data_IF_986848523558
#
_entry.id   IF_986848523558
#
_cell.length_a   1.000
_cell.length_b   1.000
_cell.length_c   1.000
_cell.angle_alpha   90.00
_cell.angle_beta   90.00
_cell.angle_gamma   90.00
#
_symmetry.space_group_name_H-M   'P 1'
#
loop_
_entity.id
_entity.type
_entity.pdbx_description
1 polymer ?
#
# COMPACT_ATOMS: atom_id res chain seq x y z
N UNK A 1 -14.71 -3.97 35.13
CA UNK A 1 -14.24 -5.50 35.84
C UNK A 1 -12.52 -4.82 35.65
N UNK A 2 -12.07 -4.57 36.64
CA UNK A 2 -10.38 -4.43 36.61
C UNK A 2 -9.73 -5.33 36.32
N UNK A 3 -9.45 -5.58 34.60
CA UNK A 3 -8.19 -6.79 34.08
C UNK A 3 -6.55 -6.23 34.23
N UNK A 4 -5.54 -7.30 34.50
CA UNK A 4 -4.59 -7.59 34.15
C UNK A 4 -3.86 -8.39 33.57
N UNK A 5 -2.96 -7.81 32.64
CA UNK A 5 -2.00 -8.51 31.85
C UNK A 5 -0.55 -8.16 32.38
N UNK A 6 0.21 -9.35 32.48
CA UNK A 6 1.19 -9.33 33.52
C UNK A 6 2.28 -10.60 32.80
N UNK A 7 3.73 -10.07 32.45
CA UNK A 7 4.58 -11.21 31.76
C UNK A 7 4.40 -11.97 30.73
N UNK A 8 3.62 -11.52 29.83
CA UNK A 8 3.56 -12.38 29.27
C UNK A 8 4.44 -12.09 27.88
N UNK A 9 5.12 -13.53 27.27
CA UNK A 9 5.99 -13.30 25.91
C UNK A 9 5.27 -14.06 25.01
N UNK A 10 5.78 -13.03 23.70
CA UNK A 10 5.51 -13.73 22.62
C UNK A 10 6.31 -13.44 21.73
N UNK A 11 6.72 -14.55 20.71
CA UNK A 11 8.31 -14.74 20.09
C UNK A 11 8.20 -13.29 19.28
N UNK A 12 6.97 -13.15 18.12
CA UNK A 12 6.34 -12.16 17.07
C UNK A 12 5.32 -11.15 17.77
N UNK A 13 4.09 -11.40 17.77
CA UNK A 13 3.64 -10.38 17.89
C UNK A 13 2.55 -10.20 19.18
N UNK A 14 2.36 -9.03 20.13
CA UNK A 14 1.50 -8.65 20.93
C UNK A 14 1.48 -9.48 22.02
N UNK A 15 3.05 -9.07 23.09
CA UNK A 15 3.09 -9.62 24.13
C UNK A 15 1.74 -10.39 24.99
N UNK A 16 0.75 -9.28 25.20
CA UNK A 16 -0.01 -10.09 25.93
C UNK A 16 -1.69 -10.25 25.39
N UNK A 17 -1.56 -9.36 24.28
CA UNK A 17 -3.04 -9.14 22.86
C UNK A 17 -2.73 -9.93 22.13
N UNK A 18 -2.83 -10.58 20.67
CA UNK A 18 -2.66 -10.36 19.52
C UNK A 18 -3.86 -10.08 18.77
N UNK A 19 -4.33 -9.62 17.46
CA UNK A 19 -5.52 -9.63 17.22
C UNK A 19 -5.66 -9.66 16.03
N UNK A 20 -5.76 -10.23 14.58
CA UNK A 20 -5.60 -10.02 13.42
C UNK A 20 -7.29 -9.93 12.63
N UNK A 21 -8.67 -10.19 13.43
CA UNK A 21 -9.18 -9.70 13.42
C UNK A 21 -10.22 -8.33 12.69
N UNK A 22 -10.76 -8.21 11.92
CA UNK A 22 -10.87 -6.83 11.23
C UNK A 22 -12.78 -6.95 11.65
N UNK A 23 -12.65 -5.88 12.71
CA UNK A 23 -14.11 -5.44 13.16
C UNK A 23 -14.73 -5.66 14.63
N UNK A 24 -13.50 -6.04 15.46
CA UNK A 24 -13.67 -6.24 16.75
C UNK A 24 -13.58 -4.76 17.27
N UNK A 25 -14.89 -3.81 17.36
CA UNK A 25 -14.63 -2.57 17.89
C UNK A 25 -15.85 -2.23 18.94
N UNK A 26 -14.94 -1.50 19.92
CA UNK A 26 -15.23 -0.76 20.88
C UNK A 26 -16.23 -2.03 22.07
N UNK A 27 -14.96 -2.80 22.29
CA UNK A 27 -15.41 -3.33 24.22
C UNK A 27 -15.50 -1.84 25.00
N UNK A 28 -16.24 -2.28 25.78
CA UNK A 28 -16.19 -1.32 27.04
C UNK A 28 -15.11 -1.30 28.13
N UNK A 29 -13.74 -1.20 27.69
CA UNK A 29 -12.51 -1.22 28.30
C UNK A 29 -12.95 -0.07 29.93
N UNK A 30 -12.68 -0.70 30.95
CA UNK A 30 -12.60 -0.26 32.27
C UNK A 30 -11.37 -1.10 32.51
N UNK A 31 -10.45 0.22 33.47
CA UNK A 31 -9.33 0.00 33.82
C UNK A 31 -8.46 -1.76 33.84
N UNK A 32 -7.60 -1.54 32.47
CA UNK A 32 -6.63 -2.76 32.19
C UNK A 32 -5.59 -2.04 32.71
N UNK A 33 -4.46 -2.92 32.69
CA UNK A 33 -3.08 -2.83 32.95
C UNK A 33 -2.27 -3.87 32.51
N UNK A 34 -1.29 -3.42 31.49
CA UNK A 34 -0.22 -3.90 30.94
C UNK A 34 1.03 -3.82 31.47
N UNK A 35 1.61 -4.79 32.06
CA UNK A 35 2.72 -4.82 32.97
C UNK A 35 4.13 -6.11 32.44
N UNK A 36 4.90 -5.19 32.25
CA UNK A 36 5.94 -6.15 32.04
C UNK A 36 6.03 -7.52 30.83
N UNK A 37 4.99 -6.92 29.74
CA UNK A 37 4.44 -7.90 28.63
C UNK A 37 6.01 -7.64 27.36
N UNK A 38 6.37 -8.48 26.86
CA UNK A 38 7.13 -8.61 25.59
C UNK A 38 6.88 -9.36 24.49
N UNK A 39 7.19 -8.84 23.19
CA UNK A 39 6.75 -9.61 22.02
C UNK A 39 7.82 -8.61 21.21
N UNK A 40 8.20 -9.23 19.88
CA UNK A 40 9.02 -8.78 18.45
C UNK A 40 8.84 -7.14 18.09
N UNK A 41 7.26 -7.46 17.80
CA UNK A 41 6.12 -6.02 17.62
C UNK A 41 5.05 -6.38 18.54
N UNK A 42 4.61 -4.67 19.02
CA UNK A 42 3.52 -4.55 19.84
C UNK A 42 4.01 -5.51 21.11
N UNK A 43 4.72 -4.54 22.22
CA UNK A 43 5.36 -5.95 23.18
C UNK A 43 3.87 -5.48 24.53
N UNK A 44 2.68 -5.19 24.28
CA UNK A 44 1.65 -5.40 24.74
C UNK A 44 0.79 -6.16 23.62
N UNK A 45 0.54 -5.21 23.06
CA UNK A 45 -0.68 -5.38 21.66
C UNK A 45 -0.49 -5.11 20.46
N UNK A 46 -0.84 -6.23 19.44
CA UNK A 46 -0.40 -6.57 18.19
C UNK A 46 -1.90 -6.58 17.76
N UNK A 47 -2.13 -5.39 17.02
CA UNK A 47 -3.66 -5.78 16.09
C UNK A 47 -3.29 -5.64 14.56
N UNK A 48 -3.78 -6.16 13.59
CA UNK A 48 -3.76 -6.11 11.63
C UNK A 48 -4.56 -5.33 11.89
N UNK A 49 -4.48 -4.45 11.97
CA UNK A 49 -6.01 -2.64 11.26
C UNK A 49 -5.38 -2.19 10.29
N UNK A 50 -5.96 -2.21 9.19
CA UNK A 50 -5.34 -0.81 7.90
C UNK A 50 -6.68 -0.17 7.85
N UNK A 51 -6.56 0.47 9.12
CA UNK A 51 -7.74 1.66 8.79
C UNK A 51 -7.57 1.94 10.68
N UNK A 52 -8.27 3.46 10.79
CA UNK A 52 -8.41 4.11 11.85
C UNK A 52 -8.96 3.37 13.19
N UNK A 53 -9.34 1.82 13.73
CA UNK A 53 -10.20 1.36 14.15
C UNK A 53 -9.13 0.16 14.63
N UNK A 54 -8.54 0.15 15.47
CA UNK A 54 -8.16 -0.80 16.47
C UNK A 54 -8.82 -1.45 17.15
N UNK A 55 -8.24 -3.05 17.90
CA UNK A 55 -9.49 -3.77 18.56
C UNK A 55 -9.61 -2.83 20.04
N UNK A 56 -8.94 -2.04 20.33
CA UNK A 56 -10.10 -0.98 20.90
C UNK A 56 -9.24 0.56 20.99
N UNK A 57 -9.64 1.73 21.99
CA UNK A 57 -8.87 3.04 21.88
C UNK A 57 -7.33 2.48 22.67
N UNK A 58 -6.37 2.50 21.69
CA UNK A 58 -5.18 1.96 22.59
C UNK A 58 -4.64 3.57 23.44
N UNK A 59 -5.33 4.57 23.10
CA UNK A 59 -4.90 5.86 23.69
C UNK A 59 -5.64 5.89 25.00
N UNK A 60 -6.93 5.18 25.18
CA UNK A 60 -7.73 4.99 26.45
C UNK A 60 -7.14 5.04 27.81
N UNK A 61 -7.65 6.63 27.94
CA UNK A 61 -6.48 6.61 29.79
C UNK A 61 -6.90 5.23 30.57
N UNK A 62 -7.94 4.32 30.44
CA UNK A 62 -8.20 3.65 31.64
C UNK A 62 -7.85 2.19 31.15
N UNK A 63 -6.35 2.35 29.97
CA UNK A 63 -5.20 1.55 29.90
C UNK A 63 -3.96 2.08 30.71
N UNK A 64 -3.35 1.27 31.31
CA UNK A 64 -2.06 1.37 31.94
C UNK A 64 -0.88 0.74 31.14
N UNK A 65 -0.22 1.27 30.70
CA UNK A 65 0.63 0.46 30.60
C UNK A 65 2.42 0.70 31.18
N UNK A 66 3.33 -0.66 31.67
CA UNK A 66 4.50 -0.42 32.65
C UNK A 66 5.28 -1.36 32.23
N UNK A 67 6.57 -1.21 31.93
CA UNK A 67 7.32 -1.86 32.07
C UNK A 67 7.30 -3.04 30.79
N UNK A 68 6.71 -2.39 29.54
CA UNK A 68 6.23 -3.04 28.28
C UNK A 68 7.64 -3.09 27.55
N UNK A 69 8.29 -4.34 26.58
CA UNK A 69 9.62 -4.17 25.60
C UNK A 69 8.89 -5.06 24.53
N UNK A 70 9.15 -3.79 23.20
CA UNK A 70 9.23 -4.17 22.13
C UNK A 70 10.46 -4.43 20.64
N UNK A 71 11.03 -5.49 20.66
CA UNK A 71 12.29 -5.56 19.75
C UNK A 71 12.39 -4.01 18.33
N UNK A 72 11.11 -4.22 18.02
CA UNK A 72 11.11 -4.06 16.45
C UNK A 72 10.41 -2.79 16.75
N UNK A 73 9.28 -2.82 17.20
CA UNK A 73 8.51 -1.53 17.10
C UNK A 73 6.91 -1.26 17.66
N UNK A 74 6.62 -0.59 18.49
CA UNK A 74 5.41 -0.48 18.71
C UNK A 74 5.75 -0.94 20.51
N UNK A 75 6.77 -0.17 21.37
CA UNK A 75 6.56 -1.03 23.11
C UNK A 75 5.22 -0.77 23.29
N UNK A 76 4.42 -0.17 23.40
CA UNK A 76 3.23 -0.65 23.72
C UNK A 76 2.32 -1.20 23.19
N UNK A 77 2.45 -1.11 22.00
CA UNK A 77 1.16 -1.26 20.77
C UNK A 77 2.20 -1.33 19.49
N UNK A 78 1.48 -1.85 18.38
CA UNK A 78 2.01 -2.17 16.87
C UNK A 78 0.53 -2.32 16.22
N UNK A 79 0.72 -2.01 15.10
CA UNK A 79 -0.07 -2.42 13.97
C UNK A 79 0.76 -3.14 12.88
N UNK A 80 0.47 -3.30 11.69
CA UNK A 80 1.03 -3.54 10.64
C UNK A 80 1.18 -2.11 9.80
N UNK A 81 2.31 -1.56 9.24
CA UNK A 81 2.68 -0.82 8.72
C UNK A 81 1.55 -0.47 7.18
N UNK A 82 0.42 -0.07 7.49
CA UNK A 82 -0.85 0.35 6.55
C UNK A 82 -0.23 1.50 5.46
N UNK A 83 0.03 2.38 5.69
CA UNK A 83 0.09 3.59 5.06
C UNK A 83 0.89 4.67 5.40
N UNK A 84 1.67 5.26 4.30
CA UNK A 84 2.75 6.18 4.55
C UNK A 84 2.12 7.85 3.74
N UNK A 85 1.97 8.81 4.22
CA UNK A 85 1.04 9.87 3.68
C UNK A 85 1.55 10.97 3.55
N UNK A 86 1.81 11.25 2.58
CA UNK A 86 2.77 13.15 2.80
C UNK A 86 1.40 13.42 2.55
N UNK A 87 0.75 14.09 3.83
CA UNK A 87 0.49 15.30 4.00
C UNK A 87 0.33 16.52 3.56
N UNK A 88 0.35 17.26 2.10
CA UNK A 88 0.38 18.61 1.85
C UNK A 88 1.89 18.64 1.24
N UNK A 89 1.84 19.76 0.73
CA UNK A 89 2.78 20.49 -0.41
C UNK A 89 3.90 20.71 0.56
N UNK A 90 4.64 19.51 0.77
CA UNK A 90 5.78 19.73 1.69
C UNK A 90 6.97 19.32 1.00
N UNK A 91 8.04 20.66 0.65
CA UNK A 91 9.22 19.70 0.23
C UNK A 91 10.16 19.83 1.33
N UNK A 92 10.09 19.34 1.73
CA UNK A 92 10.80 18.87 3.29
C UNK A 92 10.98 17.32 3.63
N UNK A 93 11.59 16.76 4.63
CA UNK A 93 12.29 15.39 5.09
C UNK A 93 11.00 14.93 5.80
N UNK A 94 10.49 13.66 5.12
CA UNK A 94 9.44 12.52 5.65
C UNK A 94 9.88 11.65 6.36
N UNK A 95 10.18 11.71 7.77
CA UNK A 95 10.61 10.79 8.50
C UNK A 95 9.36 9.60 8.63
N UNK A 96 9.79 7.96 8.32
CA UNK A 96 8.66 7.29 8.20
C UNK A 96 9.73 6.27 9.66
N UNK A 97 8.82 5.55 10.41
CA UNK A 97 9.30 5.04 11.62
C UNK A 97 8.75 3.51 11.52
N UNK A 98 9.42 2.50 11.09
CA UNK A 98 8.79 1.21 10.89
C UNK A 98 9.82 0.12 10.93
N UNK A 99 9.41 -1.01 11.79
CA UNK A 99 10.42 -2.18 11.82
C UNK A 99 10.75 -2.85 10.47
N UNK A 100 10.89 -4.06 10.59
CA UNK A 100 10.98 -4.94 9.45
C UNK A 100 9.87 -4.31 8.32
N UNK A 101 10.19 -3.17 7.46
CA UNK A 101 9.45 -2.71 6.12
C UNK A 101 9.56 -3.21 5.11
N UNK A 102 8.83 -4.26 4.35
CA UNK A 102 8.42 -4.51 3.30
C UNK A 102 8.07 -3.14 2.18
N UNK A 103 8.40 -2.34 1.97
CA UNK A 103 7.85 -1.22 1.18
C UNK A 103 7.25 -1.29 -0.24
N UNK A 104 6.57 -2.67 -0.32
CA UNK A 104 5.93 -3.54 -1.29
C UNK A 104 4.66 -2.37 -2.49
N UNK A 105 3.95 -1.29 -1.02
CA UNK A 105 2.50 -0.90 -1.53
C UNK A 105 3.35 0.67 -1.30
N UNK A 106 4.32 1.34 -1.69
CA UNK A 106 4.59 3.00 -1.64
C UNK A 106 3.86 3.59 -2.84
N UNK A 107 3.10 4.60 -2.80
CA UNK A 107 2.33 5.38 -3.27
C UNK A 107 2.49 6.63 -3.21
N UNK A 108 2.68 7.63 -4.30
CA UNK A 108 3.22 8.97 -4.72
C UNK A 108 2.16 9.65 -5.17
N UNK A 109 1.62 10.23 -4.75
CA UNK A 109 0.98 11.55 -5.34
C UNK A 109 1.07 12.76 -5.78
N UNK A 110 1.07 13.44 -7.28
CA UNK A 110 1.32 14.94 -6.93
C UNK A 110 0.52 15.28 -7.56
N UNK A 111 0.59 16.59 -6.97
CA UNK A 111 -0.71 17.65 -7.73
C UNK A 111 -0.11 19.04 -8.53
N UNK A 112 1.37 18.12 -9.17
CA UNK A 112 1.90 19.23 -9.96
C UNK A 112 1.85 18.98 -11.36
N UNK A 113 0.29 19.24 -11.91
CA UNK A 113 -0.45 18.67 -12.69
C UNK A 113 0.25 19.43 -13.99
N UNK A 114 1.01 20.32 -13.90
CA UNK A 114 1.57 20.81 -15.52
C UNK A 114 2.98 20.62 -15.99
N UNK A 115 3.54 19.68 -15.30
CA UNK A 115 4.90 18.86 -16.00
C UNK A 115 5.55 18.02 -15.28
N UNK A 116 5.86 16.56 -15.77
CA UNK A 116 6.31 15.84 -15.45
C UNK A 116 7.35 16.34 -13.92
N UNK A 117 7.03 15.77 -12.99
CA UNK A 117 7.81 16.86 -11.90
C UNK A 117 8.84 15.55 -11.48
N UNK A 118 9.92 15.68 -11.73
CA UNK A 118 11.50 14.33 -11.69
C UNK A 118 11.48 14.91 -9.51
N UNK A 119 10.81 13.86 -8.89
CA UNK A 119 10.87 13.78 -7.53
C UNK A 119 12.54 12.78 -7.14
N UNK A 120 13.16 14.00 -6.83
CA UNK A 120 13.99 13.16 -5.60
C UNK A 120 14.18 12.33 -4.65
N UNK A 121 14.04 11.24 -4.47
CA UNK A 121 13.86 10.70 -3.35
C UNK A 121 14.95 10.38 -2.88
N UNK A 122 15.26 11.12 -1.52
CA UNK A 122 16.69 10.93 -0.67
C UNK A 122 16.16 9.97 0.58
N UNK A 123 16.83 8.77 0.90
CA UNK A 123 16.43 7.88 1.97
C UNK A 123 17.71 8.12 2.91
N UNK A 124 17.25 8.49 4.55
CA UNK A 124 18.25 8.69 5.52
C UNK A 124 17.53 7.48 6.71
N UNK A 125 18.73 6.91 7.39
CA UNK A 125 18.35 6.60 8.76
C UNK A 125 18.47 7.20 9.63
N UNK A 126 17.40 7.29 10.82
CA UNK A 126 17.87 7.79 11.63
C UNK A 126 18.74 7.10 12.93
N UNK A 127 19.39 8.03 13.72
CA UNK A 127 19.96 7.19 14.81
C UNK A 127 20.98 5.53 14.15
N UNK A 128 21.57 5.82 13.10
CA UNK A 128 22.13 4.96 12.59
C UNK A 128 23.47 4.47 13.04
N UNK A 129 23.06 4.03 14.22
CA UNK A 129 24.54 3.09 15.21
C UNK A 129 25.49 2.06 14.54
N UNK A 130 24.61 1.44 13.51
CA UNK A 130 25.28 0.22 12.93
C UNK A 130 26.08 0.73 11.43
N UNK A 131 25.99 2.13 11.18
CA UNK A 131 26.34 2.53 10.03
C UNK A 131 25.41 1.93 8.63
N UNK A 132 24.57 1.77 8.77
CA UNK A 132 23.58 1.14 7.14
C UNK A 132 23.69 2.33 6.54
N UNK A 133 24.42 1.94 5.00
CA UNK A 133 24.59 2.90 4.02
C UNK A 133 23.63 2.36 3.03
N UNK A 134 23.13 3.67 2.11
CA UNK A 134 22.45 3.04 0.91
C UNK A 134 23.35 3.26 -0.30
N UNK A 135 23.23 2.26 -0.99
CA UNK A 135 24.10 2.52 -2.34
C UNK A 135 23.22 3.28 -3.09
N UNK A 136 22.66 3.99 -2.98
CA UNK A 136 21.76 4.93 -3.78
C UNK A 136 21.50 6.41 -2.88
N UNK A 137 22.00 7.63 -3.57
CA UNK A 137 22.07 8.76 -2.77
C UNK A 137 20.84 9.51 -3.21
N UNK A 138 20.16 9.03 -4.56
CA UNK A 138 19.05 9.40 -4.46
C UNK A 138 17.95 8.22 -5.53
N UNK A 139 16.46 8.48 -5.23
CA UNK A 139 16.15 7.60 -6.10
C UNK A 139 15.28 8.96 -6.82
N UNK A 140 15.55 8.91 -8.28
CA UNK A 140 14.50 9.55 -9.65
C UNK A 140 13.26 9.07 -9.13
N UNK A 141 12.21 9.78 -9.07
CA UNK A 141 10.74 8.83 -9.39
C UNK A 141 10.43 10.33 -10.45
N UNK A 142 9.91 9.67 -11.67
CA UNK A 142 9.39 10.38 -12.95
C UNK A 142 7.72 10.10 -12.66
N UNK A 143 7.20 11.40 -12.53
CA UNK A 143 5.33 11.29 -12.09
C UNK A 143 4.55 11.79 -13.87
N UNK A 144 4.43 10.82 -14.56
CA UNK A 144 3.77 11.48 -15.87
C UNK A 144 1.85 11.25 -15.46
N UNK A 145 1.68 12.21 -16.66
CA UNK A 145 0.38 11.82 -16.84
C UNK A 145 0.27 10.76 -17.37
N UNK A 146 -1.58 10.09 -17.95
CA UNK A 146 -1.49 8.93 -18.14
C UNK A 146 -1.84 9.18 -19.86
N UNK A 147 -1.60 7.88 -19.91
CA UNK A 147 -0.96 7.96 -21.87
C UNK A 147 -2.41 7.52 -22.37
N UNK A 148 -2.23 7.93 -23.16
CA UNK A 148 -3.95 8.23 -23.83
C UNK A 148 -4.63 7.06 -24.07
N UNK A 149 -3.90 5.67 -24.20
CA UNK A 149 -4.35 4.31 -24.26
C UNK A 149 -4.63 3.72 -22.84
N UNK A 150 -4.36 4.79 -21.79
CA UNK A 150 -4.79 4.11 -20.42
C UNK A 150 -6.07 4.67 -20.10
N UNK A 151 -6.35 3.99 -19.23
CA UNK A 151 -8.12 4.49 -17.72
C UNK A 151 -7.38 5.08 -16.93
N UNK A 152 -8.14 6.37 -16.87
CA UNK A 152 -8.19 7.37 -15.53
C UNK A 152 -9.16 6.14 -14.53
N UNK A 153 -8.51 6.23 -13.65
CA UNK A 153 -9.44 5.90 -12.29
C UNK A 153 -9.17 6.49 -11.00
N UNK A 154 -10.42 6.76 -10.73
CA UNK A 154 -10.54 7.36 -9.21
C UNK A 154 -9.81 7.07 -8.53
N UNK A 155 -9.48 7.37 -7.16
CA UNK A 155 -9.07 6.15 -5.84
C UNK A 155 -9.70 7.67 -5.09
N UNK A 156 -9.56 7.47 -3.34
CA UNK A 156 -9.93 8.34 -2.52
C UNK A 156 -8.79 9.13 -2.44
N UNK A 157 -7.73 8.93 -2.96
CA UNK A 157 -6.58 10.53 -2.80
C UNK A 157 -6.22 11.00 -4.14
N UNK A 158 -6.67 10.74 -5.12
CA UNK A 158 -6.29 11.18 -6.65
C UNK A 158 -6.63 10.18 -7.71
N UNK A 159 -6.32 10.52 -9.08
CA UNK A 159 -6.59 9.28 -9.87
C UNK A 159 -4.85 8.87 -10.25
N UNK A 160 -4.90 7.67 -10.59
CA UNK A 160 -3.95 6.81 -11.45
C UNK A 160 -4.45 6.20 -12.49
N UNK A 161 -3.55 5.56 -13.34
CA UNK A 161 -3.63 5.20 -14.70
C UNK A 161 -3.92 3.50 -14.70
N UNK A 162 -3.92 2.50 -15.37
CA UNK A 162 -4.56 1.73 -15.48
C UNK A 162 -4.32 1.04 -17.03
N UNK A 163 -3.67 0.12 -17.39
CA UNK A 163 -3.81 -0.46 -18.89
C UNK A 163 -5.23 -0.64 -19.18
N UNK A 164 -5.88 -1.12 -20.05
CA UNK A 164 -7.19 -1.59 -20.17
C UNK A 164 -6.87 -3.00 -20.08
N UNK A 165 -7.92 -4.06 -19.46
CA UNK A 165 -7.88 -5.03 -19.00
C UNK A 165 -8.88 -5.46 -20.35
N UNK A 166 -8.61 -6.87 -20.94
CA UNK A 166 -9.26 -7.44 -22.20
C UNK A 166 -10.06 -8.82 -21.18
N UNK A 167 -10.47 -9.24 -22.00
CA UNK A 167 -11.14 -10.91 -21.97
C UNK A 167 -9.78 -12.00 -22.20
N UNK A 168 -10.10 -13.18 -21.32
CA UNK A 168 -8.60 -13.74 -21.84
C UNK A 168 -8.73 -14.56 -22.74
N UNK A 169 -9.81 -14.59 -23.52
CA UNK A 169 -9.76 -14.79 -25.25
C UNK A 169 -9.17 -13.79 -25.68
N UNK A 170 -8.60 -12.53 -25.44
CA UNK A 170 -8.39 -11.71 -26.75
C UNK A 170 -6.30 -12.36 -26.29
N UNK A 171 -5.59 -12.10 -27.60
CA UNK A 171 -4.53 -12.78 -27.13
C UNK A 171 -3.61 -11.73 -26.74
N UNK A 172 -3.82 -11.57 -25.89
CA UNK A 172 -2.68 -9.86 -25.66
C UNK A 172 -1.36 -9.85 -25.12
N UNK A 173 -0.48 -9.16 -26.44
CA UNK A 173 0.79 -9.32 -26.23
C UNK A 173 1.38 -10.53 -27.03
N UNK A 174 0.64 -11.27 -28.09
CA UNK A 174 1.02 -12.05 -29.34
C UNK A 174 0.46 -11.23 -30.68
N UNK A 175 -0.60 -11.49 -30.54
CA UNK A 175 -1.49 -11.06 -31.77
C UNK A 175 -2.42 -9.65 -31.62
N UNK A 176 -2.50 -9.82 -30.27
CA UNK A 176 -3.42 -8.36 -29.97
C UNK A 176 -2.55 -7.22 -28.94
N UNK A 177 -3.27 -6.29 -29.26
CA UNK A 177 -3.72 -5.65 -27.48
C UNK A 177 -4.42 -5.23 -27.32
N UNK A 178 -5.09 -4.49 -26.14
CA UNK A 178 -5.96 -4.54 -25.20
C UNK A 178 -6.44 -2.93 -25.38
N UNK A 179 -7.12 -2.00 -26.23
CA UNK A 179 -7.29 -0.90 -25.90
C UNK A 179 -8.60 -0.68 -25.57
N UNK A 180 -8.40 0.44 -24.42
CA UNK A 180 -9.49 1.20 -23.67
C UNK A 180 -11.17 1.47 -24.41
N UNK A 181 -12.30 0.96 -23.87
CA UNK A 181 -13.22 1.50 -24.63
C UNK A 181 -13.32 3.18 -25.25
N UNK A 182 -14.05 3.15 -26.55
CA UNK A 182 -14.20 4.91 -27.29
C UNK A 182 -14.71 5.78 -26.43
N UNK A 183 -15.67 5.15 -25.92
CA UNK A 183 -16.16 6.28 -25.05
C UNK A 183 -15.95 6.93 -24.25
N UNK A 184 -14.44 6.60 -23.82
CA UNK A 184 -13.66 7.29 -22.69
C UNK A 184 -14.05 7.31 -21.71
N UNK A 185 -14.69 5.96 -21.30
CA UNK A 185 -15.05 5.90 -19.80
C UNK A 185 -13.71 6.16 -18.65
N UNK A 186 -13.76 7.07 -17.91
CA UNK A 186 -13.30 6.94 -16.69
C UNK A 186 -14.04 6.09 -15.45
N UNK A 187 -12.64 6.12 -14.87
CA UNK A 187 -13.12 5.47 -13.46
C UNK A 187 -13.19 3.70 -13.60
N UNK A 188 -13.89 3.30 -14.80
CA UNK A 188 -14.32 1.47 -15.09
C UNK A 188 -13.54 1.08 -15.99
N UNK A 189 -12.58 0.00 -15.50
CA UNK A 189 -11.80 -0.84 -16.48
C UNK A 189 -12.56 -2.47 -16.69
N UNK A 190 -13.33 -2.55 -17.51
CA UNK A 190 -14.20 -3.45 -17.67
C UNK A 190 -13.71 -4.40 -18.47
N UNK A 191 -13.33 -5.72 -18.70
CA UNK A 191 -13.07 -6.43 -19.55
C UNK A 191 -14.27 -7.00 -20.93
N UNK A 192 -15.44 -6.11 -20.93
CA UNK A 192 -16.57 -6.40 -22.06
C UNK A 192 -16.18 -4.78 -22.48
N UNK A 193 -16.25 -4.13 -22.11
CA UNK A 193 -15.96 -2.61 -22.72
C UNK A 193 -14.96 -2.28 -23.67
N UNK A 194 -13.58 -2.66 -23.17
CA UNK A 194 -12.53 -2.52 -23.82
C UNK A 194 -12.28 -3.44 -25.04
N UNK A 195 -11.60 -3.21 -25.87
CA UNK A 195 -11.58 -3.65 -27.15
C UNK A 195 -10.12 -4.58 -27.30
N UNK A 196 -10.35 -5.78 -27.71
CA UNK A 196 -9.05 -6.57 -28.50
C UNK A 196 -8.68 -5.92 -29.85
N UNK A 197 -7.80 -5.73 -29.97
CA UNK A 197 -7.58 -4.80 -31.36
C UNK A 197 -5.98 -5.54 -32.22
N UNK A 198 -6.02 -6.27 -33.19
CA UNK A 198 -5.11 -7.27 -33.95
C UNK A 198 -3.88 -5.81 -34.12
N UNK A 199 -2.71 -6.84 -33.89
CA UNK A 199 -1.48 -6.05 -34.52
C UNK A 199 -1.21 -6.27 -36.00
N UNK A 200 -0.60 -5.53 -36.04
CA UNK A 200 -0.67 -5.89 -37.90
C UNK A 200 0.11 -6.70 -38.35
N UNK A 201 -0.57 -6.96 -39.48
CA UNK A 201 -1.35 -8.81 -40.12
C UNK A 201 -1.55 -9.48 -38.94
N UNK A 202 -2.69 -9.45 -38.51
CA UNK A 202 -3.76 -9.78 -38.23
C UNK A 202 -5.55 -9.24 -38.13
N UNK A 203 -6.32 -10.09 -38.28
CA UNK A 203 -7.47 -10.16 -38.36
C UNK A 203 -8.11 -11.51 -37.69
N UNK A 204 -9.52 -11.23 -37.81
CA UNK A 204 -10.10 -11.89 -37.42
C UNK A 204 -10.83 -11.50 -36.01
N UNK A 205 -12.12 -11.41 -35.09
CA UNK A 205 -12.23 -10.92 -33.95
C UNK A 205 -11.91 -11.36 -32.57
N UNK A 206 -10.58 -12.57 -32.57
CA UNK A 206 -9.52 -12.49 -31.57
C UNK A 206 -8.37 -12.28 -32.65
N UNK A 207 -7.49 -12.01 -33.28
CA UNK A 207 -6.68 -11.71 -34.09
C UNK A 207 -6.27 -13.43 -34.50
N UNK A 208 -6.84 -13.95 -34.81
CA UNK A 208 -6.50 -15.55 -35.17
C UNK A 208 -6.32 -15.58 -36.65
N UNK A 209 -6.67 -14.91 -37.34
CA UNK A 209 -6.35 -15.02 -39.04
C UNK A 209 -4.88 -14.05 -39.49
N UNK A 210 -4.14 -14.59 -39.80
CA UNK A 210 -3.26 -13.85 -40.95
C UNK A 210 -3.53 -12.98 -41.84
N UNK A 211 -2.98 -11.88 -41.83
CA UNK A 211 -3.81 -10.90 -42.87
C UNK A 211 -2.34 -10.81 -43.80
N UNK A 212 -2.98 -11.82 -45.23
CA UNK A 212 -2.12 -11.27 -45.97
C UNK A 212 -1.97 -10.65 -47.38
N UNK A 213 -1.02 -9.92 -47.64
CA UNK A 213 -1.40 -8.77 -48.85
C UNK A 213 -1.38 -10.18 -50.47
N UNK A 214 -2.05 -9.96 -50.93
CA UNK A 214 -1.97 -10.95 -52.47
C UNK A 214 -1.20 -9.84 -53.22
N UNK A 215 -0.04 -9.85 -53.23
CA UNK A 215 1.25 -9.55 -54.11
C UNK A 215 0.22 -9.73 -55.97
N UNK A 216 0.02 -8.80 -56.55
CA UNK A 216 -0.15 -8.71 -57.77
C UNK A 216 0.87 -8.73 -59.03
#
# INVERSE_FOLDING_TARGET
MNTTFKNNIADYFGGAIYSDYEGLYLTNITNVNFFSNRAYSGGAIYTSNDGDLTLFDVYNKNINYTNYYSESHGNNYATKPYMIYLVSEYTGNITVKSGKCELNEISIFSKLINNPSDIDLKFSVENNEHGIKFNIDKLKVLVKECEKEQIIMYGKFGYYCEDPICTSICPVGETAICEKSKDNIENINNPNMNYCKCVEGYIGDLCEIKDYVVLK
#
